data_IF_795447076841
#
_entry.id   IF_795447076841
#
_cell.length_a   1.000
_cell.length_b   1.000
_cell.length_c   1.000
_cell.angle_alpha   90.00
_cell.angle_beta   90.00
_cell.angle_gamma   90.00
#
_symmetry.space_group_name_H-M   'P 1'
#
loop_
_entity.id
_entity.type
_entity.pdbx_description
1 polymer ?
#
# COMPACT_ATOMS: atom_id res chain seq x y z
N UNK A 1 3.74 35.01 -10.52
CA UNK A 1 3.19 33.68 -11.18
C UNK A 1 3.00 32.56 -9.93
N UNK A 2 1.80 31.95 -10.48
CA UNK A 2 1.26 30.72 -9.39
C UNK A 2 1.95 29.81 -9.72
N UNK A 3 1.98 28.83 -8.73
CA UNK A 3 2.73 27.85 -8.90
C UNK A 3 2.11 26.60 -8.20
N UNK A 4 1.84 25.92 -8.66
CA UNK A 4 0.81 24.52 -8.32
C UNK A 4 1.66 23.27 -8.47
N UNK A 5 1.23 22.20 -7.44
CA UNK A 5 1.93 20.79 -7.33
C UNK A 5 1.00 19.91 -7.84
N UNK A 6 1.67 18.66 -8.81
CA UNK A 6 -0.15 17.35 -8.81
C UNK A 6 0.02 17.01 -7.33
N UNK A 7 -1.36 16.24 -7.41
CA UNK A 7 -1.44 15.96 -6.20
C UNK A 7 -1.13 14.20 -6.17
N UNK A 8 -0.96 13.76 -5.17
CA UNK A 8 0.00 12.22 -5.17
C UNK A 8 -1.43 11.56 -5.15
N UNK A 9 -1.63 10.26 -6.32
CA UNK A 9 -2.51 9.77 -6.29
C UNK A 9 -1.94 8.39 -5.49
N UNK A 10 -2.74 7.28 -5.03
CA UNK A 10 -2.19 6.11 -4.34
C UNK A 10 -3.11 5.25 -5.53
N UNK A 11 -2.41 4.13 -6.39
CA UNK A 11 -2.99 3.53 -7.00
C UNK A 11 -2.83 1.74 -6.73
N UNK A 12 -3.50 0.75 -7.42
CA UNK A 12 -3.18 -0.24 -7.21
C UNK A 12 -2.55 -1.04 -8.56
N UNK A 13 -1.12 -1.81 -8.04
CA UNK A 13 -0.72 -2.15 -9.33
C UNK A 13 -0.29 -3.75 -8.94
N UNK A 14 -0.21 -4.23 -10.31
CA UNK A 14 0.48 -6.14 -10.18
C UNK A 14 1.08 -6.52 -11.33
N UNK A 15 2.40 -6.73 -10.48
CA UNK A 15 3.35 -7.36 -11.44
C UNK A 15 2.57 -8.81 -12.82
N UNK A 16 3.15 -8.40 -13.92
CA UNK A 16 2.47 -9.33 -15.25
C UNK A 16 3.06 -10.29 -15.02
N UNK A 17 3.27 -11.63 -15.18
CA UNK A 17 3.99 -13.03 -15.43
C UNK A 17 3.25 -13.21 -16.71
N UNK A 18 2.50 -13.14 -17.42
CA UNK A 18 2.14 -13.86 -18.79
C UNK A 18 1.62 -12.46 -19.75
N UNK A 19 2.09 -12.92 -21.34
CA UNK A 19 1.41 -11.73 -21.81
C UNK A 19 -0.04 -11.76 -21.83
N UNK A 20 -1.07 -10.61 -21.56
CA UNK A 20 -1.86 -9.93 -21.42
C UNK A 20 -2.47 -9.15 -22.27
N UNK A 21 -3.85 -9.26 -22.86
CA UNK A 21 -4.18 -8.41 -23.34
C UNK A 21 -5.66 -7.87 -22.83
N UNK A 22 -5.54 -6.35 -22.46
CA UNK A 22 -6.61 -5.20 -22.10
C UNK A 22 -6.87 -4.65 -22.90
N UNK A 23 -8.97 -5.08 -22.90
CA UNK A 23 -9.45 -3.81 -23.84
C UNK A 23 -9.71 -3.12 -22.38
N UNK A 24 -9.86 -1.55 -23.38
CA UNK A 24 -9.83 -0.64 -22.94
C UNK A 24 -10.52 0.50 -24.03
N UNK A 25 -11.44 1.57 -23.61
CA UNK A 25 -12.15 2.78 -24.30
C UNK A 25 -11.25 2.78 -25.42
N UNK A 26 -10.05 2.76 -25.24
CA UNK A 26 -9.05 3.39 -26.35
C UNK A 26 -8.27 2.49 -27.33
N UNK A 27 -8.79 1.23 -26.92
CA UNK A 27 -8.57 0.06 -27.75
C UNK A 27 -7.76 -0.93 -26.38
N UNK A 28 -7.23 -1.83 -27.62
CA UNK A 28 -6.35 -2.95 -26.95
C UNK A 28 -5.20 -2.68 -26.83
N UNK A 29 -4.82 -2.77 -25.43
CA UNK A 29 -3.34 -2.40 -24.80
C UNK A 29 -3.00 -3.87 -24.60
N UNK A 30 -1.45 -4.34 -25.22
CA UNK A 30 -0.82 -5.05 -24.62
C UNK A 30 0.13 -5.13 -23.12
N UNK A 31 0.26 -5.91 -22.26
CA UNK A 31 0.88 -6.06 -21.41
C UNK A 31 1.86 -7.14 -21.12
N UNK A 32 3.16 -7.04 -21.38
CA UNK A 32 4.21 -7.66 -21.16
C UNK A 32 4.57 -8.73 -19.76
N UNK A 33 5.01 -9.83 -19.72
CA UNK A 33 5.80 -10.54 -18.44
C UNK A 33 6.75 -9.34 -18.39
N UNK A 34 6.38 -9.22 -16.83
CA UNK A 34 7.51 -8.30 -16.30
C UNK A 34 7.38 -6.35 -16.30
N UNK A 35 6.47 -6.29 -16.60
CA UNK A 35 5.51 -5.14 -16.47
C UNK A 35 4.58 -5.32 -15.64
N UNK A 36 3.86 -3.57 -14.94
CA UNK A 36 2.86 -3.46 -14.18
C UNK A 36 1.34 -3.25 -14.90
N UNK A 37 0.58 -4.12 -14.14
CA UNK A 37 -0.97 -3.83 -14.28
C UNK A 37 -1.34 -2.36 -13.34
N UNK A 38 -1.30 -1.31 -13.99
CA UNK A 38 -2.08 -0.57 -12.96
C UNK A 38 -3.85 -0.32 -12.97
N UNK A 39 -4.05 -0.06 -11.99
CA UNK A 39 -5.51 -0.12 -11.80
C UNK A 39 -5.83 1.35 -11.04
N UNK A 40 -6.39 2.30 -11.50
CA UNK A 40 -6.47 3.68 -11.00
C UNK A 40 -7.79 3.53 -10.43
N UNK A 41 -8.18 4.79 -9.76
CA UNK A 41 -9.39 4.74 -8.13
C UNK A 41 -10.57 4.87 -9.14
N UNK A 42 -10.62 5.05 -10.18
CA UNK A 42 -11.66 5.04 -11.24
C UNK A 42 -12.24 3.12 -11.96
N UNK A 43 -11.20 2.48 -11.83
CA UNK A 43 -11.27 1.27 -12.19
C UNK A 43 -10.92 0.50 -13.18
N UNK A 44 -10.17 1.88 -13.81
CA UNK A 44 -9.46 1.58 -15.58
C UNK A 44 -8.32 0.96 -15.26
N UNK A 45 -7.45 0.15 -15.93
CA UNK A 45 -6.61 -0.80 -16.01
C UNK A 45 -5.49 -0.63 -17.35
N UNK A 46 -4.42 -0.21 -16.98
CA UNK A 46 -3.28 0.04 -18.36
C UNK A 46 -2.29 -1.06 -18.01
N UNK A 47 -1.23 -1.51 -18.66
CA UNK A 47 0.01 -1.61 -18.56
C UNK A 47 0.75 -0.41 -18.48
N UNK A 48 1.93 -0.87 -18.06
CA UNK A 48 3.40 0.04 -17.69
C UNK A 48 4.34 -0.31 -17.22
N UNK A 49 5.42 -0.30 -18.18
CA UNK A 49 6.63 -0.53 -18.10
C UNK A 49 7.15 -0.90 -16.97
N UNK A 50 8.23 -1.79 -16.37
CA UNK A 50 8.80 -2.20 -14.97
C UNK A 50 9.85 -0.65 -14.91
N UNK A 51 10.15 -0.55 -15.71
CA UNK A 51 11.41 0.57 -15.56
C UNK A 51 10.64 2.12 -15.03
N UNK A 52 9.62 2.52 -15.83
CA UNK A 52 9.03 3.77 -15.64
C UNK A 52 8.26 3.50 -14.20
N UNK A 53 7.64 2.30 -14.25
CA UNK A 53 6.75 1.93 -12.80
C UNK A 53 7.15 2.51 -11.66
N UNK A 54 8.85 1.77 -11.35
CA UNK A 54 9.63 1.93 -10.17
C UNK A 54 10.16 3.30 -10.32
N UNK A 55 10.23 4.24 -11.41
CA UNK A 55 10.85 5.16 -11.09
C UNK A 55 10.07 6.13 -10.71
N UNK A 56 8.54 5.95 -10.95
CA UNK A 56 7.29 7.01 -10.96
C UNK A 56 7.05 6.87 -9.33
N UNK A 57 6.90 5.50 -9.25
CA UNK A 57 5.96 4.94 -7.76
C UNK A 57 6.36 4.42 -6.67
N UNK A 58 6.65 4.51 -5.33
CA UNK A 58 6.84 4.08 -4.45
C UNK A 58 6.10 2.74 -3.65
N UNK A 59 6.57 2.08 -3.21
CA UNK A 59 5.80 1.04 -2.21
C UNK A 59 4.98 1.48 -1.25
N UNK A 60 3.83 1.88 -1.02
CA UNK A 60 3.36 2.50 0.31
C UNK A 60 3.26 0.80 1.76
N UNK A 61 3.71 1.26 2.83
CA UNK A 61 3.94 0.13 3.85
C UNK A 61 2.46 0.21 4.13
N UNK A 62 1.77 -0.39 3.72
CA UNK A 62 0.60 -0.64 5.14
C UNK A 62 0.62 -0.71 6.12
N UNK A 63 0.55 0.43 7.19
CA UNK A 63 0.92 0.37 8.29
C UNK A 63 0.72 -0.41 9.27
N UNK A 64 0.54 -1.89 9.26
CA UNK A 64 0.25 -2.81 10.41
C UNK A 64 0.86 -2.30 11.66
N UNK A 65 1.42 -1.42 11.83
CA UNK A 65 2.02 -0.59 13.47
C UNK A 65 0.79 -0.73 14.24
N UNK A 66 -0.76 -0.23 14.40
CA UNK A 66 -1.69 0.09 15.22
C UNK A 66 -1.66 -1.27 15.65
N UNK A 67 -1.32 -2.45 15.52
CA UNK A 67 -1.22 -4.11 16.40
C UNK A 67 0.14 -3.58 16.88
N UNK A 68 1.01 -3.26 16.06
CA UNK A 68 1.87 -3.63 17.64
C UNK A 68 1.87 -2.45 18.58
N UNK A 69 1.46 -1.65 18.21
CA UNK A 69 1.38 -0.08 19.56
C UNK A 69 0.10 -0.39 20.24
N UNK A 70 -0.64 -1.04 20.20
CA UNK A 70 -2.04 -1.54 21.13
C UNK A 70 -1.43 -2.94 21.60
N UNK A 71 -0.67 -3.86 21.38
CA UNK A 71 -0.03 -5.13 22.18
C UNK A 71 0.92 -4.52 23.22
N UNK A 72 1.67 -3.51 22.67
CA UNK A 72 2.45 -2.58 23.69
C UNK A 72 1.93 -2.05 24.94
N UNK A 73 0.99 -1.08 24.27
CA UNK A 73 -0.09 -0.52 25.18
C UNK A 73 -0.78 -1.53 26.21
N UNK A 74 -1.39 -2.60 25.99
CA UNK A 74 -2.00 -3.79 26.74
C UNK A 74 -1.06 -4.60 27.30
N UNK A 75 -0.03 -4.83 26.94
CA UNK A 75 1.51 -5.67 27.73
C UNK A 75 1.99 -4.77 28.93
N UNK A 76 1.81 -3.25 28.52
CA UNK A 76 2.26 -1.96 29.24
C UNK A 76 1.09 -2.06 30.84
N UNK A 77 0.14 -2.48 30.31
CA UNK A 77 -1.36 -1.98 31.47
C UNK A 77 -1.43 -3.04 32.32
N UNK A 78 -1.15 -3.96 31.43
CA UNK A 78 -0.82 -5.36 32.20
C UNK A 78 -0.02 -6.15 33.28
N UNK A 79 0.99 -5.66 33.13
CA UNK A 79 2.90 -5.37 33.54
C UNK A 79 1.94 -4.54 34.96
N UNK A 80 1.78 -2.83 34.84
CA UNK A 80 1.08 -2.17 35.64
C UNK A 80 -0.17 -3.04 37.07
N UNK A 81 -1.00 -3.25 36.29
CA UNK A 81 -2.18 -4.18 36.92
C UNK A 81 -1.51 -4.77 37.94
N UNK A 82 -0.64 -5.93 37.46
CA UNK A 82 0.15 -6.90 38.09
C UNK A 82 0.86 -6.59 39.27
N UNK A 83 1.39 -5.69 38.96
CA UNK A 83 2.40 -4.47 40.20
C UNK A 83 1.59 -4.23 41.36
N UNK A 84 0.74 -3.70 40.74
CA UNK A 84 -0.60 -2.86 41.89
C UNK A 84 -1.69 -3.81 42.38
N UNK A 85 -1.65 -4.90 42.01
CA UNK A 85 -2.09 -6.26 42.68
C UNK A 85 -1.42 -6.82 43.51
N UNK A 86 -0.25 -6.82 43.64
CA UNK A 86 1.24 -7.68 44.14
C UNK A 86 1.29 -6.88 45.49
N UNK A 87 1.27 -5.40 45.30
CA UNK A 87 1.96 -4.51 46.06
C UNK A 87 0.24 -4.20 47.23
N UNK A 88 -0.78 -4.96 47.41
CA UNK A 88 -1.46 -4.77 47.61
C UNK A 88 -2.58 -6.05 48.88
N UNK A 89 -1.34 -6.60 49.29
CA UNK A 89 -1.62 -7.61 50.32
C UNK A 89 -0.91 -7.01 51.98
N UNK A 90 -2.08 -7.11 52.93
CA UNK A 90 -1.21 -6.65 53.88
C UNK A 90 -0.23 -7.84 54.51
#
# INVERSE_FOLDING_TARGET
>A
MARYRRKPEMIEAVKITRTITIETAKGSLIGNPGDYLITDKHGEQYPCDARKFEQTYERVKDGKDVTTFIKKVVRKVKKKSKELFMKTQP
#
